data_IF_302270404340
#
_entry.id   IF_302270404340
#
_cell.length_a   1.000
_cell.length_b   1.000
_cell.length_c   1.000
_cell.angle_alpha   90.00
_cell.angle_beta   90.00
_cell.angle_gamma   90.00
#
_symmetry.space_group_name_H-M   'P 1'
#
loop_
_entity.id
_entity.type
_entity.pdbx_description
1 polymer ?
#
# COMPACT_ATOMS: atom_id res chain seq x y z
N UNK A 1 17.38 -1.85 33.18
CA UNK A 1 17.38 -3.25 33.49
C UNK A 1 15.99 -3.24 34.39
N UNK A 2 15.04 -3.72 33.19
CA UNK A 2 13.33 -3.06 33.93
C UNK A 2 12.35 -3.55 32.57
N UNK A 3 12.69 -4.72 32.13
CA UNK A 3 11.54 -5.78 31.26
C UNK A 3 10.25 -5.27 31.69
N UNK A 4 9.56 -4.76 31.46
CA UNK A 4 8.11 -4.37 31.64
C UNK A 4 6.92 -5.01 30.40
N UNK A 5 6.98 -5.81 30.33
CA UNK A 5 5.77 -6.83 30.08
C UNK A 5 4.87 -6.43 30.48
N UNK A 6 4.23 -4.68 30.16
CA UNK A 6 2.83 -4.39 30.47
C UNK A 6 2.41 -3.82 29.71
N UNK A 7 1.02 -3.96 29.68
CA UNK A 7 -0.20 -3.38 28.90
C UNK A 7 -0.69 -3.86 27.95
N UNK A 8 -1.80 -5.15 27.56
CA UNK A 8 -2.84 -4.70 26.98
C UNK A 8 -3.29 -3.62 27.14
N UNK A 9 -2.58 -2.80 26.05
CA UNK A 9 -2.83 -1.68 25.58
C UNK A 9 -3.61 -1.82 24.41
N UNK A 10 -4.82 -1.38 24.68
CA UNK A 10 -6.36 -1.10 24.25
C UNK A 10 -6.40 0.27 23.60
N UNK A 11 -5.28 0.57 22.95
CA UNK A 11 -5.20 2.00 21.98
C UNK A 11 -6.37 1.41 21.10
N UNK A 12 -7.26 1.99 21.32
CA UNK A 12 -8.71 1.89 20.49
C UNK A 12 -8.65 2.56 19.20
N UNK A 13 -7.38 2.05 18.60
CA UNK A 13 -7.54 1.78 17.23
C UNK A 13 -8.36 1.01 16.52
N UNK A 14 -9.53 1.64 16.47
CA UNK A 14 -10.66 0.51 16.21
C UNK A 14 -10.01 -0.38 15.07
N UNK A 15 -10.51 -1.59 15.01
CA UNK A 15 -10.11 -2.64 14.00
C UNK A 15 -10.25 -2.32 12.84
N UNK A 16 -9.00 -1.46 12.09
CA UNK A 16 -9.10 -1.31 10.84
C UNK A 16 -9.35 -2.39 10.33
N UNK A 17 -10.22 -3.22 9.48
CA UNK A 17 -10.72 -4.58 8.86
C UNK A 17 -9.52 -4.76 7.99
N UNK A 18 -9.18 -5.92 8.35
CA UNK A 18 -7.87 -6.08 7.56
C UNK A 18 -7.65 -5.96 5.87
N UNK A 19 -9.03 -5.58 5.12
CA UNK A 19 -9.33 -4.86 3.95
C UNK A 19 -9.18 -3.47 3.89
N UNK A 20 -9.12 -2.48 5.13
CA UNK A 20 -9.38 -1.26 5.64
C UNK A 20 -7.64 -0.79 5.47
N UNK A 21 -7.06 -1.39 6.09
CA UNK A 21 -5.69 -1.62 5.76
C UNK A 21 -4.66 -2.06 4.45
N UNK A 22 -5.41 -3.29 4.24
CA UNK A 22 -4.79 -2.93 2.16
C UNK A 22 -5.02 -2.05 1.76
N UNK A 23 -6.62 -1.16 1.90
CA UNK A 23 -6.92 0.39 1.03
C UNK A 23 -6.11 1.02 1.62
N UNK A 24 -5.74 1.53 2.82
CA UNK A 24 -4.54 2.22 3.23
C UNK A 24 -3.58 2.24 3.32
N UNK A 25 -2.54 1.03 2.64
CA UNK A 25 -1.40 0.56 2.71
C UNK A 25 -1.51 1.03 0.81
N UNK A 26 -2.22 0.57 -0.15
CA UNK A 26 -2.48 0.71 -1.40
C UNK A 26 -2.46 2.43 -1.60
N UNK A 27 -3.64 2.97 -0.95
CA UNK A 27 -3.30 4.70 -0.99
C UNK A 27 -1.99 5.18 -0.41
N UNK A 28 -1.52 4.67 0.52
CA UNK A 28 -0.03 5.17 0.89
C UNK A 28 1.10 4.93 -0.59
N UNK A 29 0.93 3.93 -1.03
CA UNK A 29 1.70 3.21 -2.43
C UNK A 29 1.07 4.39 -3.18
N UNK A 30 0.35 4.18 -3.32
CA UNK A 30 -0.45 5.12 -5.17
C UNK A 30 0.15 6.59 -4.55
N UNK A 31 0.03 7.20 -3.45
CA UNK A 31 0.80 8.34 -3.19
C UNK A 31 2.27 8.49 -3.41
N UNK A 32 2.94 7.80 -2.89
CA UNK A 32 4.41 7.61 -2.70
C UNK A 32 4.69 7.68 -4.46
N UNK A 33 3.77 6.83 -5.20
CA UNK A 33 4.21 6.47 -6.39
C UNK A 33 3.85 7.59 -7.53
N UNK A 34 3.25 8.59 -6.99
CA UNK A 34 2.26 9.56 -7.86
C UNK A 34 3.42 10.54 -7.76
N UNK A 35 4.10 10.68 -6.67
CA UNK A 35 5.13 11.57 -6.22
C UNK A 35 6.28 11.23 -6.64
N UNK A 36 7.16 9.88 -7.78
CA UNK A 36 7.76 9.38 -7.88
C UNK A 36 7.86 9.69 -9.68
N UNK A 37 6.34 9.73 -9.72
CA UNK A 37 5.95 9.69 -11.41
C UNK A 37 6.22 11.56 -11.47
N UNK A 38 5.66 12.40 -10.59
CA UNK A 38 6.09 13.40 -11.06
C UNK A 38 7.23 14.27 -11.01
N UNK A 39 8.50 13.34 -9.94
CA UNK A 39 9.82 13.71 -9.82
C UNK A 39 10.58 13.52 -11.00
N UNK A 40 10.08 12.26 -11.65
CA UNK A 40 10.89 11.55 -13.45
C UNK A 40 10.07 12.45 -14.51
N UNK A 41 8.89 13.00 -14.41
CA UNK A 41 8.37 13.43 -15.10
C UNK A 41 8.72 15.13 -15.18
N UNK A 42 9.16 15.52 -13.83
CA UNK A 42 10.32 16.42 -13.66
C UNK A 42 11.46 16.87 -14.46
N UNK A 43 12.49 15.31 -13.97
CA UNK A 43 13.56 15.00 -14.10
C UNK A 43 13.55 14.80 -16.11
N UNK A 44 12.81 14.10 -16.36
CA UNK A 44 12.97 14.26 -17.94
C UNK A 44 12.73 15.39 -18.82
N UNK A 45 11.95 16.40 -18.53
CA UNK A 45 11.96 17.67 -18.61
C UNK A 45 11.44 18.11 -19.87
N UNK A 46 11.95 18.38 -21.19
CA UNK A 46 11.34 18.11 -22.42
C UNK A 46 11.50 17.04 -23.20
N UNK A 47 11.63 15.76 -22.61
CA UNK A 47 11.79 14.17 -23.51
C UNK A 47 10.77 13.79 -23.49
N UNK A 48 10.11 13.49 -24.58
CA UNK A 48 8.61 12.76 -25.05
C UNK A 48 8.81 11.32 -24.81
N UNK A 49 10.03 10.67 -25.41
CA UNK A 49 10.31 9.46 -25.28
C UNK A 49 10.73 9.21 -23.62
N UNK A 50 11.39 9.88 -22.75
CA UNK A 50 11.49 9.44 -21.62
C UNK A 50 9.94 9.86 -20.71
N UNK A 51 9.05 11.00 -20.93
CA UNK A 51 8.07 10.68 -20.49
C UNK A 51 6.85 9.57 -20.49
N UNK A 52 7.05 9.31 -22.24
CA UNK A 52 6.38 8.35 -22.64
C UNK A 52 6.51 6.80 -21.82
N UNK A 53 8.18 6.84 -21.30
CA UNK A 53 8.85 5.20 -20.81
C UNK A 53 7.90 5.45 -19.43
N UNK A 54 8.46 6.47 -18.65
CA UNK A 54 7.84 6.86 -17.20
C UNK A 54 6.17 6.95 -17.32
N UNK A 55 5.71 6.98 -18.30
CA UNK A 55 3.90 6.58 -18.12
C UNK A 55 3.67 5.29 -18.35
N UNK A 56 4.55 4.69 -19.54
CA UNK A 56 4.01 3.09 -19.24
C UNK A 56 4.36 2.27 -17.83
N UNK A 57 5.53 3.33 -17.21
CA UNK A 57 6.31 2.60 -15.97
C UNK A 57 5.33 2.67 -14.56
N UNK A 58 4.70 3.85 -14.82
CA UNK A 58 3.62 4.30 -13.31
C UNK A 58 2.49 3.37 -13.84
N UNK A 59 1.62 3.52 -15.23
CA UNK A 59 1.13 2.48 -15.54
C UNK A 59 0.94 1.24 -14.80
N UNK A 60 2.02 0.49 -15.24
CA UNK A 60 2.62 -0.89 -14.53
C UNK A 60 2.57 -0.69 -13.31
N UNK A 61 3.17 -0.11 -12.49
CA UNK A 61 2.92 0.19 -10.79
C UNK A 61 1.43 -0.03 -10.43
N UNK A 62 0.59 1.18 -10.78
CA UNK A 62 -0.64 1.52 -10.17
C UNK A 62 -1.21 0.00 -10.90
N UNK A 63 -1.02 -0.81 -11.99
CA UNK A 63 -1.79 -2.04 -11.56
C UNK A 63 -1.29 -3.15 -10.88
N UNK A 64 0.83 -2.98 -10.44
CA UNK A 64 1.11 -3.80 -9.61
C UNK A 64 0.56 -3.78 -8.02
N UNK A 65 0.06 -2.20 -7.55
CA UNK A 65 -0.16 -2.10 -6.45
C UNK A 65 -1.85 -2.39 -6.46
N UNK A 66 -2.66 -2.18 -7.58
CA UNK A 66 -3.97 -2.88 -7.47
C UNK A 66 -4.24 -4.14 -7.04
N UNK A 67 -3.34 -5.05 -7.82
CA UNK A 67 -2.92 -6.14 -7.77
C UNK A 67 -2.91 -7.07 -5.88
N UNK A 68 -1.74 -5.98 -6.16
CA UNK A 68 -1.56 -6.20 -4.26
C UNK A 68 -2.18 -5.95 -3.01
N UNK A 69 -2.96 -5.05 -3.39
CA UNK A 69 -4.18 -4.48 -2.80
C UNK A 69 -5.35 -5.51 -2.51
N UNK A 70 -5.50 -6.44 -4.04
CA UNK A 70 -6.54 -7.38 -3.79
C UNK A 70 -6.02 -8.85 -3.38
N UNK A 71 -4.77 -8.88 -3.71
CA UNK A 71 -4.45 -10.02 -2.85
C UNK A 71 -4.04 -9.90 -1.46
N UNK A 72 -3.75 -8.91 -0.72
CA UNK A 72 -3.90 -8.39 0.50
C UNK A 72 -5.96 -8.84 0.99
N UNK A 73 -6.38 -8.10 0.25
CA UNK A 73 -7.95 -8.41 0.90
C UNK A 73 -8.01 -10.02 0.58
N UNK A 74 -8.20 -10.37 -0.32
CA UNK A 74 -7.66 -12.01 -0.45
C UNK A 74 -7.42 -12.44 0.41
N UNK A 75 -5.96 -12.30 1.22
CA UNK A 75 -5.60 -13.08 2.01
C UNK A 75 -5.91 -12.23 3.43
N UNK A 76 -6.37 -11.65 3.70
CA UNK A 76 -7.43 -11.29 4.57
C UNK A 76 -8.71 -11.59 5.38
N UNK A 77 -9.54 -12.16 3.85
CA UNK A 77 -10.66 -13.49 3.83
C UNK A 77 -10.44 -14.52 4.65
N UNK A 78 -9.23 -15.49 4.17
CA UNK A 78 -8.43 -16.63 4.67
C UNK A 78 -8.29 -16.62 6.13
N UNK A 79 -7.58 -15.01 7.05
CA UNK A 79 -7.31 -15.21 8.13
C UNK A 79 -8.77 -14.89 8.82
N UNK A 80 -9.99 -14.83 8.55
CA UNK A 80 -11.16 -14.54 8.83
C UNK A 80 -11.74 -16.17 9.24
N UNK A 81 -11.53 -17.44 8.38
CA UNK A 81 -11.77 -18.17 8.68
C UNK A 81 -10.35 -19.18 9.15
N UNK A 82 -10.99 -18.89 10.62
CA UNK A 82 -9.80 -19.78 11.31
C UNK A 82 -9.64 -19.21 12.52
N UNK A 83 -10.47 -18.79 13.46
CA UNK A 83 -9.85 -18.93 14.64
C UNK A 83 -11.45 -19.92 15.77
N UNK A 84 -11.18 -21.21 15.76
CA UNK A 84 -12.52 -21.90 16.27
C UNK A 84 -12.45 -22.17 18.11
N UNK A 85 -13.43 -22.33 18.21
CA UNK A 85 -13.99 -23.01 19.80
C UNK A 85 -14.85 -21.69 20.57
#
# INVERSE_FOLDING_TARGET
MGDNLTGVGLISNKPVSCKAQCTKDYNAAVKQENALHKANLQACGSDAACKSAENSRHNAALAALAAQRDACKANCHKQGAGTAG
#
